data_IF_229105178164
#
_entry.id   IF_229105178164
#
_cell.length_a   1.000
_cell.length_b   1.000
_cell.length_c   1.000
_cell.angle_alpha   90.00
_cell.angle_beta   90.00
_cell.angle_gamma   90.00
#
_symmetry.space_group_name_H-M   'P 1'
#
loop_
_entity.id
_entity.type
_entity.pdbx_description
1 polymer ?
#
# COMPACT_ATOMS: atom_id res chain seq x y z
N UNK A 1 8.97 15.82 6.13
CA UNK A 1 8.95 14.17 5.75
C UNK A 1 9.67 14.11 4.31
N UNK A 2 11.19 13.57 4.22
CA UNK A 2 11.73 13.49 2.53
C UNK A 2 11.34 12.16 1.93
N UNK A 3 11.02 12.71 0.57
CA UNK A 3 10.68 11.64 -0.42
C UNK A 3 11.23 10.53 0.12
N UNK A 4 12.49 10.46 0.48
CA UNK A 4 13.13 9.13 0.71
C UNK A 4 13.11 8.28 2.13
N UNK A 5 12.16 9.21 3.00
CA UNK A 5 11.40 8.14 4.34
C UNK A 5 10.13 7.65 3.58
N UNK A 6 9.25 8.19 2.61
CA UNK A 6 7.98 7.76 2.34
C UNK A 6 8.47 5.94 1.56
N UNK A 7 9.49 6.38 0.92
CA UNK A 7 9.92 5.47 -0.27
C UNK A 7 10.50 3.96 0.73
N UNK A 8 11.54 4.24 1.55
CA UNK A 8 12.02 3.73 2.44
C UNK A 8 10.38 2.89 3.42
N UNK A 9 9.76 3.26 3.24
CA UNK A 9 8.64 2.86 4.53
C UNK A 9 7.37 2.22 3.32
N UNK A 10 7.47 2.21 2.01
CA UNK A 10 7.04 1.77 1.17
C UNK A 10 7.68 0.11 0.92
N UNK A 11 8.68 0.48 0.71
CA UNK A 11 9.55 -0.43 0.63
C UNK A 11 9.90 -1.56 1.36
N UNK A 12 9.55 -1.54 3.24
CA UNK A 12 9.55 -2.04 4.20
C UNK A 12 7.87 -2.89 4.21
N UNK A 13 6.79 -1.80 3.74
CA UNK A 13 5.76 -3.00 3.76
C UNK A 13 5.70 -3.67 2.71
N UNK A 14 6.48 -3.18 1.06
CA UNK A 14 6.28 -3.99 0.36
C UNK A 14 6.97 -5.49 0.36
N UNK A 15 8.05 -5.78 1.55
CA UNK A 15 8.86 -6.54 2.19
C UNK A 15 8.15 -7.55 2.65
N UNK A 16 6.89 -6.71 3.66
CA UNK A 16 6.47 -7.25 4.79
C UNK A 16 5.02 -8.59 3.88
N UNK A 17 4.40 -7.75 2.77
CA UNK A 17 3.81 -8.12 1.68
C UNK A 17 4.41 -9.52 0.45
N UNK A 18 5.75 -9.93 0.90
CA UNK A 18 6.31 -10.46 -0.22
C UNK A 18 6.32 -10.01 -1.71
N UNK A 19 6.19 -8.21 -1.57
CA UNK A 19 5.92 -7.92 -2.89
C UNK A 19 4.45 -8.28 -4.13
N UNK A 20 3.35 -8.72 -2.66
CA UNK A 20 2.06 -8.86 -3.71
C UNK A 20 1.25 -7.27 -3.25
N UNK A 21 0.65 -7.14 -3.91
CA UNK A 21 -0.32 -6.03 -3.75
C UNK A 21 -1.40 -6.55 -2.77
N UNK A 22 -2.00 -5.48 -1.32
CA UNK A 22 -2.56 -6.04 -0.75
C UNK A 22 -4.36 -6.03 -1.01
N UNK A 23 -4.90 -5.78 -2.06
CA UNK A 23 -5.84 -5.86 -2.69
C UNK A 23 -6.04 -6.81 -3.50
N UNK A 24 -5.42 -6.76 -4.63
CA UNK A 24 -5.31 -7.96 -5.70
C UNK A 24 -4.35 -8.62 -5.97
N UNK A 25 -3.60 -8.89 -4.67
CA UNK A 25 -2.49 -9.89 -4.83
C UNK A 25 -1.36 -10.34 -5.84
N UNK A 26 -1.64 -9.32 -6.88
CA UNK A 26 -0.82 -9.16 -7.70
C UNK A 26 0.57 -8.46 -7.88
N UNK A 27 1.87 -9.09 -8.33
CA UNK A 27 3.13 -9.03 -7.64
C UNK A 27 3.20 -7.19 -8.40
N UNK A 28 4.00 -6.68 -7.35
CA UNK A 28 4.74 -5.16 -7.56
C UNK A 28 6.35 -4.72 -8.09
N UNK A 29 6.23 -4.06 -8.21
CA UNK A 29 7.63 -3.52 -8.49
C UNK A 29 8.05 -3.15 -7.68
N UNK A 30 9.45 -3.58 -6.80
CA UNK A 30 10.45 -2.85 -5.42
C UNK A 30 10.16 -1.59 -5.39
N UNK A 31 9.58 -0.83 -4.19
CA UNK A 31 9.94 0.51 -5.03
C UNK A 31 11.38 1.10 -4.58
N UNK A 32 12.33 0.61 -4.23
CA UNK A 32 13.70 1.00 -4.35
C UNK A 32 14.45 0.97 -5.66
N UNK A 33 13.89 0.08 -6.05
CA UNK A 33 14.23 -0.61 -7.49
C UNK A 33 13.91 0.63 -8.73
N UNK A 34 12.98 1.31 -8.23
CA UNK A 34 12.13 1.87 -9.17
C UNK A 34 12.62 3.42 -9.89
N UNK A 35 12.71 3.27 -11.34
CA UNK A 35 13.42 4.65 -11.71
C UNK A 35 11.97 6.05 -11.67
N UNK A 36 12.50 7.12 -11.63
CA UNK A 36 11.10 8.10 -11.06
C UNK A 36 9.99 8.09 -12.25
N UNK A 37 10.18 7.83 -13.05
CA UNK A 37 9.19 7.97 -14.65
C UNK A 37 8.08 6.39 -14.37
N UNK A 38 9.02 5.53 -13.92
CA UNK A 38 8.17 4.07 -13.35
C UNK A 38 7.21 3.80 -12.28
N UNK A 39 7.36 4.86 -11.56
CA UNK A 39 6.87 4.85 -10.32
C UNK A 39 4.61 5.70 -10.38
N UNK A 40 4.90 5.86 -12.04
CA UNK A 40 3.61 6.00 -12.40
C UNK A 40 2.94 5.03 -13.48
N UNK A 41 3.26 3.55 -13.10
CA UNK A 41 3.03 2.76 -13.80
C UNK A 41 1.96 2.15 -12.65
N UNK A 42 0.84 1.25 -13.39
CA UNK A 42 -0.18 0.96 -12.60
C UNK A 42 0.81 -0.37 -11.81
N UNK A 43 1.30 -1.08 -11.73
CA UNK A 43 2.23 -1.87 -10.48
C UNK A 43 3.00 -1.63 -9.78
N UNK A 44 3.26 -0.59 -9.82
CA UNK A 44 4.02 0.21 -9.03
C UNK A 44 3.69 0.18 -7.65
N UNK A 45 4.15 -0.28 -6.49
CA UNK A 45 4.19 -0.26 -4.68
C UNK A 45 3.98 1.15 -4.33
N UNK A 46 2.53 1.27 -3.62
CA UNK A 46 2.50 2.64 -2.82
C UNK A 46 2.50 2.16 -1.72
N UNK A 47 1.96 3.24 -0.62
CA UNK A 47 1.58 3.12 0.70
C UNK A 47 0.05 3.00 0.50
N UNK A 48 -0.65 2.83 0.88
CA UNK A 48 -2.01 3.08 1.34
C UNK A 48 -2.47 3.04 2.70
N UNK A 49 -4.12 3.45 3.03
CA UNK A 49 -4.60 3.18 4.53
C UNK A 49 -5.74 2.72 4.48
N UNK A 50 -5.71 1.20 4.67
CA UNK A 50 -7.17 0.72 4.82
C UNK A 50 -8.30 1.27 5.26
N UNK A 51 -8.05 1.86 5.80
CA UNK A 51 -9.52 2.94 6.66
C UNK A 51 -8.88 4.06 6.16
N UNK A 52 -9.47 4.84 5.10
CA UNK A 52 -9.12 5.89 4.73
C UNK A 52 -8.84 7.47 5.79
N UNK A 53 -8.00 8.22 5.33
CA UNK A 53 -7.72 8.97 6.89
C UNK A 53 -8.86 10.10 6.85
N UNK A 54 -9.32 10.16 5.59
CA UNK A 54 -10.78 11.32 5.25
C UNK A 54 -12.05 10.88 6.27
N UNK A 55 -11.70 9.25 6.28
CA UNK A 55 -12.55 8.13 7.40
C UNK A 55 -12.11 8.47 9.09
N UNK A 56 -10.96 8.62 9.22
CA UNK A 56 -10.69 8.90 10.72
C UNK A 56 -9.29 7.65 10.88
N UNK A 57 -9.35 7.16 9.59
CA UNK A 57 -8.00 6.23 9.70
C UNK A 57 -6.76 6.80 10.02
N UNK A 58 -6.39 5.86 10.99
CA UNK A 58 -4.70 6.51 11.33
C UNK A 58 -3.70 6.60 10.28
N UNK A 59 -2.71 6.88 10.13
CA UNK A 59 -1.36 7.23 9.46
C UNK A 59 -0.17 6.48 9.79
N UNK A 60 -0.70 4.95 10.12
CA UNK A 60 0.42 4.53 11.12
C UNK A 60 0.60 3.03 10.75
N UNK A 61 1.18 2.36 11.05
CA UNK A 61 1.72 0.68 10.58
C UNK A 61 0.65 -0.39 10.56
N UNK A 62 -0.25 -0.18 11.45
CA UNK A 62 -1.58 -1.23 11.71
C UNK A 62 -2.55 -1.02 10.89
N UNK A 63 -2.48 0.13 10.14
CA UNK A 63 -3.15 0.85 8.84
C UNK A 63 -2.67 0.58 7.67
N UNK A 64 -1.55 0.84 7.32
CA UNK A 64 -0.75 0.92 6.17
C UNK A 64 -0.31 -0.56 5.79
N UNK A 65 -0.47 -0.55 4.46
CA UNK A 65 -0.28 -1.80 3.33
C UNK A 65 0.52 -1.13 2.25
N UNK A 66 1.20 -1.88 1.54
CA UNK A 66 1.75 -2.00 0.54
C UNK A 66 0.46 -2.13 -1.08
N UNK A 67 -0.09 -1.09 -1.78
CA UNK A 67 -0.71 -1.63 -2.86
C UNK A 67 0.06 -1.42 -4.12
N UNK A 68 -0.58 -1.64 -5.39
CA UNK A 68 -0.55 -1.22 -6.73
C UNK A 68 -1.03 0.03 -7.23
N UNK A 69 -0.56 0.63 -7.50
CA UNK A 69 -1.12 2.33 -7.64
C UNK A 69 -2.23 2.19 -8.29
N UNK A 70 -2.46 1.07 -9.89
CA UNK A 70 -3.99 0.84 -10.24
C UNK A 70 -5.25 0.29 -9.09
N UNK A 71 -4.68 -0.57 -8.04
CA UNK A 71 -5.61 -0.83 -7.30
C UNK A 71 -5.85 0.30 -5.98
N UNK A 72 -5.01 0.61 -5.65
CA UNK A 72 -4.82 1.95 -4.43
C UNK A 72 -6.03 3.40 -5.23
N UNK A 73 -5.23 3.58 -6.63
CA UNK A 73 -6.54 4.41 -7.22
C UNK A 73 -7.79 4.24 -7.44
N UNK A 74 -8.12 2.97 -7.63
CA UNK A 74 -9.25 2.15 -7.99
C UNK A 74 -10.23 2.28 -6.74
N UNK A 75 -9.50 1.98 -5.17
CA UNK A 75 -10.26 2.15 -3.80
C UNK A 75 -10.35 3.79 -3.44
N UNK A 76 -9.36 4.58 -4.11
CA UNK A 76 -9.41 6.14 -3.61
C UNK A 76 -9.88 5.86 -1.85
N UNK A 77 -11.25 6.59 -1.01
CA UNK A 77 -11.33 7.40 -0.57
C UNK A 77 -12.70 6.27 0.34
N UNK A 78 -12.33 5.21 -0.32
CA UNK A 78 -13.40 4.07 0.02
C UNK A 78 -13.51 3.36 1.11
N UNK A 79 -14.31 3.36 1.95
CA UNK A 79 -14.67 2.44 3.45
C UNK A 79 -13.58 1.02 3.25
N UNK A 80 -12.97 0.54 3.71
CA UNK A 80 -12.88 -1.29 3.71
C UNK A 80 -13.83 -1.93 3.96
N UNK A 81 -13.90 -3.08 2.89
CA UNK A 81 -14.82 -4.34 2.64
C UNK A 81 -14.43 -5.28 4.18
N UNK A 82 -14.92 -5.82 4.58
CA UNK A 82 -14.86 -7.08 5.29
C UNK A 82 -13.64 -7.86 5.18
N UNK A 83 -14.00 -7.95 3.87
CA UNK A 83 -12.96 -8.93 3.70
C UNK A 83 -11.25 -8.40 3.73
N UNK A 84 -11.04 -7.02 3.56
CA UNK A 84 -10.19 -6.53 3.56
C UNK A 84 -9.88 -6.00 5.08
N UNK A 85 -10.60 -6.03 5.90
CA UNK A 85 -10.21 -5.92 7.25
C UNK A 85 -9.61 -7.46 7.71
N UNK A 86 -10.42 -8.32 7.27
CA UNK A 86 -9.77 -9.99 7.65
C UNK A 86 -8.04 -9.95 7.32
N UNK A 87 -8.15 -9.23 5.67
CA UNK A 87 -6.47 -9.78 5.28
C UNK A 87 -5.31 -8.35 5.78
N UNK A 88 -6.28 -7.45 6.47
CA UNK A 88 -5.17 -6.53 7.20
C UNK A 88 -4.82 -7.13 8.47
N UNK A 89 -6.05 -7.78 9.14
CA UNK A 89 -5.69 -8.54 10.93
C UNK A 89 -4.78 -9.61 10.50
N UNK A 90 -4.78 -10.56 9.43
CA UNK A 90 -4.16 -11.59 8.84
C UNK A 90 -2.48 -11.02 8.18
N UNK A 91 -2.27 -9.98 7.95
CA UNK A 91 -0.61 -9.46 7.74
C UNK A 91 -0.52 -9.14 9.17
N UNK A 92 -1.13 -8.24 9.93
CA UNK A 92 -0.55 -7.64 11.06
C UNK A 92 0.03 -8.57 12.04
N UNK A 93 -1.06 -10.01 12.11
CA UNK A 93 -0.87 -10.57 13.06
C UNK A 93 0.83 -11.22 13.51
#
# INVERSE_FOLDING_TARGET
MSEQWRRARCQQLWEEQQGLCFYCGATMAAPISQRLRHRKRPDAATIDHVVPQSQGGAAEWPNEVAACRACNAAKADTAPTANDLERLQALKT
#
